data_IF_576210884125
#
_entry.id   IF_576210884125
#
_cell.length_a   1.000
_cell.length_b   1.000
_cell.length_c   1.000
_cell.angle_alpha   90.00
_cell.angle_beta   90.00
_cell.angle_gamma   90.00
#
_symmetry.space_group_name_H-M   'P 1'
#
loop_
_entity.id
_entity.type
_entity.pdbx_description
1 polymer ?
#
# COMPACT_ATOMS: atom_id res chain seq x y z
N UNK A 1 -13.73 -6.16 -1.22
CA UNK A 1 -14.20 -6.89 0.10
C UNK A 1 -13.48 -6.04 1.03
N UNK A 2 -14.30 -5.56 1.87
CA UNK A 2 -14.13 -4.99 3.02
C UNK A 2 -14.41 -5.40 4.59
N UNK A 3 -13.76 -5.56 5.55
CA UNK A 3 -14.03 -6.20 6.24
C UNK A 3 -14.74 -5.22 7.53
N UNK A 4 -15.08 -5.86 8.56
CA UNK A 4 -15.76 -4.70 9.49
C UNK A 4 -14.11 -4.16 10.41
N UNK A 5 -14.44 -2.61 10.54
CA UNK A 5 -13.54 -1.99 11.49
C UNK A 5 -11.97 -1.41 11.16
N UNK A 6 -12.00 -1.65 9.63
CA UNK A 6 -10.91 -1.30 8.72
C UNK A 6 -11.10 0.55 8.44
N UNK A 7 -9.60 0.76 8.72
CA UNK A 7 -9.26 1.92 8.66
C UNK A 7 -8.56 2.65 7.93
N UNK A 8 -8.80 3.55 6.59
CA UNK A 8 -8.52 3.86 5.48
C UNK A 8 -7.30 5.06 5.84
N UNK A 9 -6.18 5.20 5.34
CA UNK A 9 -5.64 6.11 5.48
C UNK A 9 -6.11 7.22 3.79
N UNK A 10 -5.82 8.58 3.71
CA UNK A 10 -6.24 9.17 3.13
C UNK A 10 -5.54 8.66 1.91
N UNK A 11 -5.72 8.96 0.37
CA UNK A 11 -5.19 8.70 -0.21
C UNK A 11 -4.91 7.21 -0.94
N UNK A 12 -5.60 6.31 -0.13
CA UNK A 12 -5.47 4.83 -0.52
C UNK A 12 -6.18 4.97 -1.42
N UNK A 13 -6.10 3.91 -2.65
CA UNK A 13 -5.82 3.71 -4.04
C UNK A 13 -5.62 2.10 -3.99
N UNK A 14 -6.97 1.37 -4.83
CA UNK A 14 -6.89 -0.08 -5.60
C UNK A 14 -6.58 0.12 -6.65
N UNK A 15 -5.76 -0.64 -6.57
CA UNK A 15 -5.42 -1.02 -8.62
C UNK A 15 -5.51 -1.90 -9.39
N UNK A 16 -6.15 -1.92 -10.51
CA UNK A 16 -6.31 -3.70 -11.18
C UNK A 16 -5.87 -3.34 -12.52
N UNK A 17 -4.88 -3.95 -12.26
CA UNK A 17 -3.49 -3.51 -13.72
C UNK A 17 -4.11 -4.99 -15.05
N UNK A 18 -5.03 -5.62 -14.79
CA UNK A 18 -5.78 -6.21 -15.55
C UNK A 18 -7.27 -6.06 -16.00
N UNK A 19 -6.91 -5.37 -17.26
CA UNK A 19 -8.11 -4.67 -18.10
C UNK A 19 -9.30 -6.28 -18.52
N UNK A 20 -8.84 -7.61 -18.45
CA UNK A 20 -9.53 -7.99 -18.75
C UNK A 20 -9.90 -8.90 -18.03
N UNK A 21 -10.28 -9.12 -16.36
CA UNK A 21 -10.89 -9.52 -15.59
C UNK A 21 -9.95 -8.52 -14.36
N UNK A 22 -11.42 -8.70 -13.56
CA UNK A 22 -11.72 -8.08 -12.41
C UNK A 22 -11.23 -9.19 -11.12
N UNK A 23 -10.10 -8.22 -11.14
CA UNK A 23 -9.45 -8.74 -9.68
C UNK A 23 -9.72 -8.17 -8.51
N UNK A 24 -9.86 -8.34 -7.20
CA UNK A 24 -10.48 -8.06 -5.99
C UNK A 24 -9.44 -7.74 -5.06
N UNK A 25 -9.25 -7.10 -4.36
CA UNK A 25 -8.11 -6.85 -2.78
C UNK A 25 -9.66 -7.29 -2.03
N UNK A 26 -9.44 -8.07 -1.19
CA UNK A 26 -9.75 -8.59 0.40
C UNK A 26 -9.03 -7.98 1.21
N UNK A 27 -9.75 -7.44 2.15
CA UNK A 27 -9.16 -6.31 3.12
C UNK A 27 -9.97 -7.32 4.66
N UNK A 28 -9.35 -7.98 5.82
CA UNK A 28 -9.46 -8.55 6.85
C UNK A 28 -10.22 -7.35 7.85
N UNK A 29 -10.98 -8.20 9.24
CA UNK A 29 -11.18 -7.39 9.59
C UNK A 29 -10.24 -6.60 10.62
N UNK A 30 -10.63 -5.34 11.15
CA UNK A 30 -9.45 -4.35 11.68
C UNK A 30 -8.29 -4.10 11.67
N UNK A 31 -8.22 -4.58 10.12
CA UNK A 31 -6.74 -3.88 9.07
C UNK A 31 -6.86 -2.25 9.16
N UNK A 32 -5.55 -1.69 9.17
CA UNK A 32 -5.15 -0.58 8.82
C UNK A 32 -4.34 0.01 7.74
N UNK A 33 -4.72 0.25 7.05
CA UNK A 33 -4.35 0.72 5.72
C UNK A 33 -3.82 2.52 5.30
N UNK A 34 -2.19 2.48 5.83
CA UNK A 34 -1.74 3.59 5.81
C UNK A 34 -1.69 4.40 4.51
N UNK A 35 -2.14 5.54 4.88
CA UNK A 35 -2.06 7.12 3.52
C UNK A 35 -1.19 6.92 2.80
N UNK A 36 -1.95 7.04 1.67
CA UNK A 36 -1.11 6.96 0.36
C UNK A 36 -0.73 5.33 0.23
N UNK A 37 -1.41 4.76 0.54
CA UNK A 37 -0.87 3.18 0.01
C UNK A 37 -2.08 2.79 -1.27
N UNK A 38 -0.62 2.27 -1.91
CA UNK A 38 -1.62 1.67 -3.57
C UNK A 38 -1.60 0.04 -3.19
N UNK A 39 -2.99 -0.66 -3.14
CA UNK A 39 -3.01 -1.95 -3.17
C UNK A 39 -3.60 -2.72 -4.82
N UNK A 40 -2.28 -3.19 -5.21
CA UNK A 40 -2.38 -3.76 -6.61
C UNK A 40 -3.44 -4.94 -6.40
N UNK A 41 -4.49 -4.69 -6.91
CA UNK A 41 -5.19 -6.37 -7.11
C UNK A 41 -5.09 -7.81 -8.17
N UNK A 42 -5.15 -8.72 -7.78
CA UNK A 42 -5.54 -9.35 -6.63
C UNK A 42 -4.20 -9.26 -5.09
N UNK A 43 -4.98 -8.74 -4.34
CA UNK A 43 -3.80 -8.55 -2.95
C UNK A 43 -5.12 -9.05 -1.72
N UNK A 44 -5.04 -9.60 -0.31
CA UNK A 44 -5.48 -9.42 0.31
C UNK A 44 -4.66 -9.49 1.42
N UNK A 45 -5.56 -8.80 2.48
CA UNK A 45 -5.12 -7.96 3.67
C UNK A 45 -5.50 -9.00 4.86
N UNK A 46 -4.98 -9.42 5.52
CA UNK A 46 -5.24 -10.31 6.55
C UNK A 46 -5.71 -9.66 7.37
N UNK A 47 -6.47 -10.33 8.46
CA UNK A 47 -7.19 -9.23 9.51
C UNK A 47 -5.88 -8.72 10.75
N UNK A 48 -6.56 -7.56 11.14
CA UNK A 48 -5.18 -6.61 11.90
C UNK A 48 -4.09 -6.72 11.27
N UNK A 49 -3.93 -6.87 10.09
CA UNK A 49 -2.60 -6.42 9.44
C UNK A 49 -2.28 -4.82 9.15
N UNK A 50 -1.69 -4.47 8.74
CA UNK A 50 -1.08 -2.98 8.80
C UNK A 50 -0.31 -2.76 7.33
N UNK A 51 -0.70 -1.76 7.17
CA UNK A 51 0.45 -1.38 5.29
C UNK A 51 1.14 0.29 5.54
N UNK A 52 2.28 -0.27 5.43
CA UNK A 52 3.12 1.34 5.75
C UNK A 52 2.03 2.78 5.13
N UNK A 53 2.16 3.88 5.68
CA UNK A 53 2.09 4.84 4.32
C UNK A 53 2.95 5.24 3.29
N UNK A 54 2.58 5.02 1.92
CA UNK A 54 2.77 5.60 0.96
C UNK A 54 3.42 3.98 0.32
N UNK A 55 3.33 2.89 0.94
CA UNK A 55 3.69 1.56 0.12
C UNK A 55 2.67 1.06 -1.15
N UNK A 56 3.18 0.54 -1.71
CA UNK A 56 2.48 -0.38 -3.26
C UNK A 56 2.70 -1.45 -2.51
N UNK A 57 1.35 -2.50 -2.28
CA UNK A 57 1.36 -3.66 -1.78
C UNK A 57 0.81 -4.46 -2.91
N UNK A 58 2.14 -5.36 -3.16
CA UNK A 58 1.56 -6.48 -4.62
C UNK A 58 1.27 -7.62 -4.08
N UNK A 59 1.74 -8.12 -3.13
CA UNK A 59 1.82 -9.36 -2.02
C UNK A 59 0.61 -9.49 -0.94
N UNK A 60 0.25 -10.68 -0.76
CA UNK A 60 -0.85 -10.44 0.68
C UNK A 60 -0.33 -10.43 1.74
N UNK A 61 -0.75 -9.92 2.56
CA UNK A 61 -0.13 -9.42 3.94
C UNK A 61 -0.75 -10.52 4.79
N UNK A 62 -0.02 -10.96 5.70
CA UNK A 62 -0.31 -12.08 6.52
C UNK A 62 -0.89 -10.98 7.97
N UNK A 63 -1.85 -12.13 9.00
CA UNK A 63 -2.50 -11.18 10.01
C UNK A 63 -1.56 -11.24 11.04
N UNK A 64 -1.68 -9.90 11.48
CA UNK A 64 -1.14 -9.02 12.85
C UNK A 64 0.51 -9.11 12.03
N UNK A 65 0.87 -8.32 10.48
CA UNK A 65 1.84 -8.20 10.22
C UNK A 65 1.78 -6.35 9.94
N UNK A 66 2.54 -6.49 9.67
CA UNK A 66 3.26 -4.75 8.94
C UNK A 66 3.52 -5.23 7.39
N UNK A 67 3.44 -4.68 6.79
CA UNK A 67 3.59 -4.64 5.35
C UNK A 67 4.28 -3.31 5.30
N UNK A 68 5.42 -3.18 4.78
CA UNK A 68 5.83 -1.94 4.36
C UNK A 68 6.88 -2.06 3.15
N UNK A 69 6.41 -1.54 1.72
CA UNK A 69 7.03 -1.35 0.46
C UNK A 69 7.03 -0.23 -0.19
N UNK A 70 7.97 0.12 0.32
CA UNK A 70 8.17 1.78 -0.32
C UNK A 70 9.96 2.12 -0.31
N UNK A 71 10.56 2.32 -1.28
CA UNK A 71 11.90 2.89 -1.29
C UNK A 71 12.45 3.42 0.24
N UNK A 72 13.36 3.04 0.43
CA UNK A 72 14.28 4.03 1.54
C UNK A 72 14.85 5.55 1.04
N UNK A 73 14.17 6.35 1.91
CA UNK A 73 14.76 7.73 1.56
C UNK A 73 15.86 7.79 1.22
N UNK A 74 16.76 8.27 -0.63
CA UNK A 74 18.06 8.63 -0.43
C UNK A 74 18.24 10.16 -0.46
N UNK A 75 18.86 10.87 -0.24
CA UNK A 75 18.89 12.39 -0.30
C UNK A 75 20.69 12.73 -0.98
N UNK A 76 19.99 13.33 -2.27
CA UNK A 76 21.24 13.30 -3.42
C UNK A 76 21.71 14.74 -3.05
N UNK A 77 22.78 14.53 -1.81
CA UNK A 77 23.12 15.62 -1.10
C UNK A 77 23.72 16.87 -2.57
N UNK A 78 23.63 18.10 -2.69
CA UNK A 78 23.96 19.18 -3.88
C UNK A 78 23.77 19.07 -5.22
N UNK A 79 22.88 17.94 -4.83
CA UNK A 79 22.20 17.50 -6.52
C UNK A 79 21.47 18.84 -7.20
N UNK A 80 20.92 19.88 -6.98
CA UNK A 80 20.56 21.04 -7.33
C UNK A 80 22.19 22.05 -7.65
N UNK A 81 23.06 22.03 -6.99
CA UNK A 81 23.23 22.67 -7.39
C UNK A 81 24.40 22.29 -9.15
N UNK A 82 24.41 21.04 -9.12
CA UNK A 82 24.91 20.46 -10.08
C UNK A 82 23.90 20.96 -11.03
N UNK A 83 22.61 20.87 -11.17
CA UNK A 83 21.75 20.83 -12.58
C UNK A 83 21.66 22.51 -12.47
N UNK A 84 21.72 23.59 -11.75
CA UNK A 84 21.16 24.80 -11.54
C UNK A 84 22.93 25.98 -12.17
N UNK A 85 23.64 25.04 -12.94
CA UNK A 85 24.86 25.58 -13.46
C UNK A 85 24.60 26.38 -14.57
#
# INVERSE_FOLDING_TARGET
DVGKCVNFGCGTVTVNYDGKVKNRCKIGDGAFIGCNTNLVAPVEIAPRAYTAAGSTITKNVPEDSLAIARARQDNKEGWRKKVDK
#
